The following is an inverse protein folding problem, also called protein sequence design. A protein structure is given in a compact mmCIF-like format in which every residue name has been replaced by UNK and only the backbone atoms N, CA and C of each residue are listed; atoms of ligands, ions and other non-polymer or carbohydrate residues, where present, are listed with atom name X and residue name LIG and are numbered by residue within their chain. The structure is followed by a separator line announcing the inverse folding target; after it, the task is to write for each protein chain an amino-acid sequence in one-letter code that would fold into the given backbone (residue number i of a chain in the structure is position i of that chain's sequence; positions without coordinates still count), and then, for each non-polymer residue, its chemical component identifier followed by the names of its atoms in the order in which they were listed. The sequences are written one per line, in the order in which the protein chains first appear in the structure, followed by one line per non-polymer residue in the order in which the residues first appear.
data_IF_707116341120
#
_entry.id   IF_707116341120
#
_cell.length_a   1.000
_cell.length_b   1.000
_cell.length_c   1.000
_cell.angle_alpha   90.00
_cell.angle_beta   90.00
_cell.angle_gamma   90.00
#
_symmetry.space_group_name_H-M   'P 1'
#
loop_
_entity.id
_entity.type
_entity.pdbx_description
1 polymer ?
#
# COMPACT_ATOMS: atom_id res chain seq x y z
N UNK A 1 40.70 -41.84 12.35
CA UNK A 1 39.05 -42.12 12.56
C UNK A 1 38.68 -40.77 12.39
N UNK A 2 38.32 -40.62 11.49
CA UNK A 2 37.85 -39.13 11.26
C UNK A 2 36.26 -39.36 11.28
N UNK A 3 36.06 -37.74 12.62
CA UNK A 3 34.83 -37.96 13.23
C UNK A 3 34.14 -36.89 11.78
N UNK A 4 32.81 -37.45 11.15
CA UNK A 4 31.96 -36.82 9.91
C UNK A 4 31.12 -35.67 11.15
N UNK A 5 31.95 -34.11 11.28
CA UNK A 5 30.92 -33.41 11.60
C UNK A 5 29.83 -32.82 10.98
N UNK A 6 28.74 -33.85 10.55
CA UNK A 6 27.88 -33.21 9.73
C UNK A 6 26.40 -32.98 10.59
N UNK A 7 26.69 -31.45 11.48
CA UNK A 7 25.60 -30.21 11.78
C UNK A 7 25.30 -29.39 10.66
N UNK A 8 24.46 -30.45 9.48
CA UNK A 8 23.66 -29.50 8.95
C UNK A 8 22.45 -28.83 10.04
N UNK A 9 22.87 -27.61 9.69
CA UNK A 9 22.04 -26.37 10.30
C UNK A 9 20.94 -25.83 9.43
N UNK A 10 20.42 -27.19 9.65
CA UNK A 10 18.40 -26.77 8.94
C UNK A 10 17.68 -26.26 9.69
N UNK A 11 18.25 -24.94 8.86
CA UNK A 11 17.16 -23.49 8.72
C UNK A 11 17.22 -22.21 7.85
N UNK A 12 18.42 -22.56 7.06
CA UNK A 12 17.80 -21.69 5.80
C UNK A 12 16.67 -21.49 4.86
N UNK A 13 16.05 -20.27 5.65
CA UNK A 13 14.64 -19.86 4.61
C UNK A 13 15.73 -19.60 3.52
N UNK A 14 14.75 -20.47 2.76
CA UNK A 14 15.60 -20.11 1.28
C UNK A 14 14.16 -19.32 0.76
N UNK A 15 14.78 -18.26 1.12
CA UNK A 15 14.30 -17.01 0.40
C UNK A 15 14.44 -16.83 -1.45
N UNK A 16 13.38 -17.49 -2.16
CA UNK A 16 13.41 -17.99 -3.50
C UNK A 16 13.69 -16.94 -4.28
N UNK A 17 14.43 -16.67 -5.33
CA UNK A 17 14.54 -15.46 -5.79
C UNK A 17 13.34 -15.29 -6.38
N UNK A 18 13.13 -13.77 -6.42
CA UNK A 18 11.89 -13.47 -6.97
C UNK A 18 12.36 -13.21 -8.59
N UNK A 19 11.38 -14.05 -9.50
CA UNK A 19 11.11 -14.25 -11.00
C UNK A 19 11.23 -12.80 -11.11
N UNK A 20 12.01 -12.00 -12.60
CA UNK A 20 11.70 -10.79 -13.39
C UNK A 20 10.45 -10.48 -13.60
N UNK A 21 9.93 -11.45 -14.15
CA UNK A 21 8.42 -11.33 -14.16
C UNK A 21 7.12 -10.75 -12.79
N UNK A 22 7.24 -11.18 -12.06
CA UNK A 22 7.22 -11.09 -10.64
C UNK A 22 7.25 -9.59 -10.16
N UNK A 23 8.50 -9.46 -10.11
CA UNK A 23 9.01 -8.19 -9.61
C UNK A 23 7.90 -7.18 -10.83
N UNK A 24 8.09 -6.66 -11.98
CA UNK A 24 7.60 -5.80 -12.94
C UNK A 24 6.00 -6.01 -12.50
N UNK A 25 5.12 -7.32 -12.50
CA UNK A 25 3.95 -7.50 -11.69
C UNK A 25 3.57 -6.55 -10.50
N UNK A 26 4.62 -7.24 -9.81
CA UNK A 26 4.63 -5.89 -8.22
C UNK A 26 4.75 -4.44 -9.17
N UNK A 27 5.74 -3.82 -9.49
CA UNK A 27 5.98 -2.32 -9.97
C UNK A 27 4.09 -1.85 -10.30
N UNK A 28 4.19 -3.02 -11.75
CA UNK A 28 2.68 -1.82 -11.90
C UNK A 28 1.53 -1.96 -11.15
N UNK A 29 1.25 -3.18 -10.42
CA UNK A 29 0.02 -3.38 -9.33
C UNK A 29 -0.09 -2.48 -8.25
N UNK A 30 1.59 -1.80 -7.62
CA UNK A 30 2.04 -0.90 -7.13
C UNK A 30 1.87 0.52 -7.75
N UNK A 31 2.41 0.49 -8.98
CA UNK A 31 2.28 1.70 -9.53
C UNK A 31 1.53 2.91 -10.03
N UNK A 32 0.02 2.00 -10.38
CA UNK A 32 -1.16 1.93 -10.69
C UNK A 32 -1.88 2.88 -9.61
N UNK A 33 -1.86 2.59 -8.66
CA UNK A 33 -2.62 2.77 -7.58
C UNK A 33 -1.68 4.47 -7.20
N UNK A 34 -0.41 3.88 -6.53
CA UNK A 34 0.26 5.10 -6.00
C UNK A 34 0.42 6.58 -7.31
N UNK A 35 0.54 6.25 -8.62
CA UNK A 35 0.51 7.22 -9.78
C UNK A 35 -1.02 7.93 -9.44
N UNK A 36 -2.14 7.27 -9.29
CA UNK A 36 -3.34 7.61 -8.80
C UNK A 36 -3.39 8.78 -7.90
N UNK A 37 -2.93 8.34 -6.89
CA UNK A 37 -2.89 9.40 -5.24
C UNK A 37 -2.50 10.15 -5.60
N UNK A 38 -1.64 10.09 -6.43
CA UNK A 38 0.08 11.34 -6.22
C UNK A 38 -0.40 12.31 -7.07
N UNK A 39 -1.00 11.86 -8.71
CA UNK A 39 -1.42 12.80 -9.23
C UNK A 39 -3.37 13.41 -8.58
N UNK A 40 -3.76 12.37 -8.36
CA UNK A 40 -4.90 13.35 -7.51
C UNK A 40 -4.23 14.34 -6.58
N UNK A 41 -3.92 13.92 -5.57
CA UNK A 41 -3.56 14.67 -4.17
C UNK A 41 -2.72 15.94 -4.88
N UNK A 42 -1.80 15.79 -5.67
CA UNK A 42 -1.27 17.54 -6.46
C UNK A 42 -1.85 18.12 -6.85
N UNK A 43 -3.10 17.18 -8.08
CA UNK A 43 -3.90 18.19 -8.33
C UNK A 43 -5.15 18.68 -7.27
N UNK A 44 -5.71 18.01 -6.25
CA UNK A 44 -6.33 18.83 -5.35
C UNK A 44 -5.52 20.07 -4.54
N UNK A 45 -4.09 19.55 -4.42
CA UNK A 45 -3.30 21.05 -3.65
C UNK A 45 -3.64 21.74 -4.64
N UNK A 46 -2.84 21.90 -6.10
CA UNK A 46 -2.95 22.90 -7.22
C UNK A 46 -4.29 23.52 -7.25
N UNK A 47 -5.76 22.74 -6.89
CA UNK A 47 -6.84 23.29 -7.29
C UNK A 47 -8.18 22.67 -5.68
N UNK A 48 -7.65 23.51 -4.92
CA UNK A 48 -8.21 23.21 -3.56
C UNK A 48 -9.82 23.29 -3.88
N UNK A 49 -10.43 23.65 -4.69
CA UNK A 49 -12.39 23.47 -5.10
C UNK A 49 -12.59 22.24 -5.18
N UNK A 50 -11.53 21.05 -6.09
CA UNK A 50 -11.62 19.88 -6.28
C UNK A 50 -11.72 18.91 -5.25
N UNK A 51 -10.81 19.54 -4.02
CA UNK A 51 -10.68 18.45 -2.63
C UNK A 51 -11.85 19.20 -1.93
N UNK A 52 -12.54 20.19 -1.98
CA UNK A 52 -13.40 20.61 -1.41
C UNK A 52 -14.93 20.38 -1.66
N UNK A 53 -15.16 20.09 -2.88
CA UNK A 53 -16.32 19.11 -3.62
C UNK A 53 -16.20 17.46 -3.38
N UNK A 54 -15.57 17.18 -3.20
CA UNK A 54 -15.29 15.69 -2.92
C UNK A 54 -15.36 15.26 -1.21
N UNK A 55 -14.94 16.31 -0.42
CA UNK A 55 -14.89 16.74 1.18
C UNK A 55 -16.09 16.88 1.74
N UNK A 56 -17.08 17.88 1.12
CA UNK A 56 -18.55 17.92 0.99
C UNK A 56 -19.45 17.04 1.05
N UNK A 57 -19.26 16.35 0.03
CA UNK A 57 -19.66 15.49 -0.47
C UNK A 57 -20.08 14.06 0.76
N UNK A 58 -18.83 14.17 1.84
CA UNK A 58 -18.52 12.99 2.57
C UNK A 58 -18.46 14.47 4.02
N UNK A 59 -19.05 14.75 3.98
CA UNK A 59 -19.95 15.97 5.28
C UNK A 59 -18.56 15.80 5.90
N UNK A 60 -17.35 16.73 5.06
CA UNK A 60 -15.79 17.42 5.91
C UNK A 60 -15.85 18.58 5.07
N UNK A 61 -15.26 19.17 6.01
CA UNK A 61 -14.72 20.86 6.14
C UNK A 61 -13.06 20.42 4.78
N UNK A 62 -13.19 21.60 3.68
CA UNK A 62 -11.93 21.62 3.05
C UNK A 62 -10.40 21.73 3.98
N UNK A 63 -10.35 22.39 5.04
CA UNK A 63 -9.51 22.54 5.97
C UNK A 63 -8.76 20.86 6.13
N UNK A 64 -9.71 20.06 6.84
CA UNK A 64 -9.93 18.89 7.26
C UNK A 64 -9.34 18.21 5.79
N UNK A 65 -9.90 18.16 4.59
CA UNK A 65 -9.53 17.68 3.07
C UNK A 65 -7.86 17.90 2.90
N UNK A 66 -7.42 19.04 3.12
CA UNK A 66 -5.85 19.40 3.03
C UNK A 66 -5.38 18.74 3.71
N UNK A 67 -5.51 18.19 5.03
CA UNK A 67 -4.39 17.88 5.96
C UNK A 67 -4.63 15.83 5.51
N UNK A 68 -6.12 15.66 5.43
CA UNK A 68 -5.84 14.29 4.85
C UNK A 68 -5.35 14.11 3.49
N UNK A 69 -5.19 15.23 2.66
CA UNK A 69 -4.52 14.97 1.19
C UNK A 69 -2.89 14.61 1.81
N UNK A 70 -2.29 15.98 2.56
CA UNK A 70 -0.99 15.81 2.63
C UNK A 70 -0.45 14.28 3.82
N UNK A 71 -1.51 14.00 4.38
CA UNK A 71 -1.34 12.94 5.05
C UNK A 71 -1.03 11.89 4.60
N UNK A 72 -2.10 11.45 3.64
CA UNK A 72 -1.80 10.36 2.19
C UNK A 72 -0.61 10.47 1.14
N UNK A 73 -0.06 11.47 1.14
CA UNK A 73 1.00 11.63 0.60
C UNK A 73 2.15 11.23 0.88
N UNK A 74 2.07 11.74 2.73
CA UNK A 74 3.37 11.34 3.44
C UNK A 74 3.21 9.88 3.70
N UNK A 75 2.40 9.05 3.73
CA UNK A 75 1.97 7.74 3.19
C UNK A 75 2.75 7.30 2.54
N UNK A 76 2.37 7.79 1.35
CA UNK A 76 2.74 7.20 -0.13
C UNK A 76 4.21 6.97 -0.30
N UNK A 77 4.85 8.25 0.33
CA UNK A 77 6.29 8.46 0.22
C UNK A 77 6.68 7.55 0.97
N UNK A 78 6.24 7.03 2.09
CA UNK A 78 6.82 5.92 3.10
C UNK A 78 6.75 4.60 2.48
N UNK A 79 5.33 4.62 2.05
CA UNK A 79 5.29 2.92 0.81
C UNK A 79 6.27 3.00 -0.03
N UNK A 80 6.92 4.12 -1.13
CA UNK A 80 7.82 4.11 -1.67
C UNK A 80 9.12 3.31 -1.44
N UNK A 81 9.47 4.02 -0.22
CA UNK A 81 10.99 3.77 0.05
C UNK A 81 11.31 2.11 0.61
N UNK A 82 11.85 1.21 0.06
CA UNK A 82 11.61 0.34 0.19
C UNK A 82 11.89 -0.62 1.62
N UNK A 83 12.79 0.35 2.31
CA UNK A 83 12.88 0.00 3.84
C UNK A 83 12.07 0.01 4.96
N UNK A 84 10.50 1.44 4.40
CA UNK A 84 9.48 1.50 5.23
C UNK A 84 8.83 1.06 4.37
N UNK A 85 8.39 0.14 3.13
CA UNK A 85 7.32 0.00 2.13
C UNK A 85 6.01 -1.04 2.94
N UNK A 86 6.37 -1.98 3.80
CA UNK A 86 5.59 -2.56 4.63
C UNK A 86 5.15 -1.98 5.64
N UNK A 87 5.63 -0.77 6.01
CA UNK A 87 5.10 0.55 7.04
C UNK A 87 4.34 1.18 6.33
N UNK A 88 4.20 1.63 5.21
CA UNK A 88 3.57 2.50 4.47
C UNK A 88 2.63 1.77 3.85
N UNK A 89 2.34 0.42 3.60
CA UNK A 89 1.27 -0.26 3.76
C UNK A 89 0.48 -0.21 4.66
N UNK A 90 1.06 -0.56 5.95
CA UNK A 90 -0.38 -0.63 6.81
C UNK A 90 -0.43 0.60 7.40
N UNK A 91 -0.08 1.63 6.96
CA UNK A 91 -0.62 2.96 6.99
C UNK A 91 -1.52 3.62 6.46
N UNK A 92 -1.29 3.35 4.71
CA UNK A 92 -2.29 3.31 3.75
C UNK A 92 -3.80 2.56 4.22
N UNK A 93 -3.66 1.21 4.39
CA UNK A 93 -4.62 0.31 5.13
C UNK A 93 -5.44 1.16 5.46
N UNK A 94 -5.04 1.50 6.81
CA UNK A 94 -5.34 2.54 8.08
C UNK A 94 -6.13 3.57 7.81
N UNK A 95 -5.59 4.70 6.36
CA UNK A 95 -5.99 5.59 6.48
C UNK A 95 -7.35 4.99 5.31
N UNK A 96 -7.09 3.89 4.78
CA UNK A 96 -8.24 3.68 3.32
C UNK A 96 -9.48 2.85 3.76
N UNK A 97 -9.18 2.08 5.09
CA UNK A 97 -9.96 1.78 5.76
C UNK A 97 -10.65 2.87 6.51
N UNK A 98 -10.06 4.24 7.17
CA UNK A 98 -11.32 5.66 7.33
C UNK A 98 -11.94 5.92 6.32
N UNK A 99 -11.26 6.14 5.21
CA UNK A 99 -11.94 6.32 3.60
C UNK A 99 -13.33 5.40 3.54
N UNK A 100 -13.30 4.30 3.31
CA UNK A 100 -14.04 3.46 2.79
C UNK A 100 -14.95 3.40 4.41
N UNK A 101 -14.87 3.57 4.98
CA UNK A 101 -15.75 3.95 6.81
C UNK A 101 -16.56 5.24 6.33
N UNK A 102 -15.92 5.88 5.82
CA UNK A 102 -16.70 7.74 5.27
C UNK A 102 -17.62 7.80 4.17
N UNK A 103 -17.33 6.95 3.19
CA UNK A 103 -18.33 6.66 1.98
C UNK A 103 -18.98 5.88 2.36
N UNK A 104 -18.87 4.55 3.11
CA UNK A 104 -20.08 4.24 3.58
C UNK A 104 -21.01 4.78 4.33
N UNK A 105 -21.06 5.50 5.33
CA UNK A 105 -22.07 6.46 6.12
C UNK A 105 -22.49 7.60 5.47
N UNK A 106 -22.28 7.78 3.78
CA UNK A 106 -23.23 8.51 3.13
C UNK A 106 -24.01 8.16 1.75
N UNK A 107 -23.52 6.34 2.50
CA UNK A 107 -24.49 5.90 1.40
C UNK A 107 -23.91 5.60 0.10
N UNK A 108 -22.35 6.27 -0.10
CA UNK A 108 -21.72 6.25 -1.41
C UNK A 108 -20.77 4.81 -1.24
N UNK A 109 -20.19 4.52 -3.03
CA UNK A 109 -19.74 3.11 -2.83
C UNK A 109 -17.99 2.87 -2.28
N UNK A 110 -17.67 2.32 -1.56
CA UNK A 110 -16.25 2.22 -0.84
C UNK A 110 -15.40 1.44 -1.82
N UNK A 111 -15.70 1.02 -3.19
CA UNK A 111 -15.44 0.18 -3.56
C UNK A 111 -13.65 0.62 -4.17
N UNK A 112 -13.54 2.26 -4.53
CA UNK A 112 -12.18 2.57 -4.47
C UNK A 112 -11.46 2.44 -3.64
N UNK A 113 -11.45 2.73 -2.37
CA UNK A 113 -10.56 2.73 -1.71
C UNK A 113 -9.70 1.44 -0.95
N UNK A 114 -10.94 0.46 -1.58
CA UNK A 114 -10.99 -1.24 -0.87
C UNK A 114 -9.90 -1.53 -2.16
N UNK A 115 -9.90 -1.48 -3.22
CA UNK A 115 -9.40 -1.65 -4.86
C UNK A 115 -8.30 -1.25 -4.60
N UNK A 116 -8.41 -0.09 -4.29
CA UNK A 116 -6.50 0.58 -3.95
C UNK A 116 -5.42 -0.45 -2.80
N UNK A 117 -6.40 -0.14 -2.14
CA UNK A 117 -5.70 -1.05 -0.72
C UNK A 117 -5.36 -2.64 -1.27
N UNK A 118 -5.94 -3.23 -1.73
CA UNK A 118 -5.72 -4.93 -2.36
C UNK A 118 -4.43 -4.66 -3.33
N UNK A 119 -4.44 -3.42 -3.97
CA UNK A 119 -3.98 -3.23 -5.20
C UNK A 119 -2.25 -2.86 -4.45
N UNK A 120 -2.13 -2.22 -3.75
CA UNK A 120 -1.09 -1.95 -3.07
C UNK A 120 -0.24 -2.71 -2.28
N UNK A 121 -1.70 -3.69 -1.53
CA UNK A 121 -0.81 -5.26 -1.10
C UNK A 121 -0.59 -5.67 -1.83
N UNK A 122 -0.90 -6.61 -2.54
CA UNK A 122 -0.86 -7.62 -4.29
C UNK A 122 0.43 -6.56 -4.55
N UNK A 123 0.75 -5.50 -5.14
CA UNK A 123 2.33 -5.12 -5.56
C UNK A 123 3.21 -4.94 -4.77
N UNK A 124 3.44 -5.08 -3.36
CA UNK A 124 4.12 -5.09 -2.05
C UNK A 124 4.55 -6.88 -2.16
N UNK A 125 3.38 -7.68 -2.08
CA UNK A 125 3.40 -8.95 -1.87
C UNK A 125 4.55 -9.83 -3.08
N UNK A 126 4.41 -9.14 -4.17
CA UNK A 126 4.95 -9.68 -5.27
C UNK A 126 6.48 -9.24 -5.39
N UNK A 127 6.39 -8.07 -4.65
CA UNK A 127 7.97 -7.98 -5.20
C UNK A 127 9.27 -8.18 -3.91
N UNK A 128 8.29 -8.19 -2.68
CA UNK A 128 8.72 -8.17 -1.45
C UNK A 128 8.81 -9.65 -0.84
N UNK A 129 10.21 -10.50 -1.58
CA UNK A 129 10.19 -12.00 -1.16
C UNK A 129 10.19 -12.19 0.70
N UNK A 130 10.69 -11.38 1.45
CA UNK A 130 10.54 -11.60 2.91
C UNK A 130 9.25 -11.41 3.03
N UNK A 131 8.47 -10.39 2.75
CA UNK A 131 7.09 -10.18 2.94
C UNK A 131 6.06 -11.24 2.37
N UNK A 132 6.53 -12.31 1.64
CA UNK A 132 6.48 -13.58 1.28
C UNK A 132 6.27 -14.69 2.13
N UNK A 133 7.70 -14.58 2.72
CA UNK A 133 8.11 -15.85 4.07
C UNK A 133 7.31 -15.66 5.42
N UNK A 134 6.70 -14.35 5.52
CA UNK A 134 6.06 -13.71 6.75
C UNK A 134 4.57 -13.72 6.25
N UNK A 135 4.15 -13.81 5.49
CA UNK A 135 2.24 -13.95 5.17
C UNK A 135 2.60 -15.22 4.07
N UNK A 136 2.47 -16.23 5.12
CA UNK A 136 2.44 -17.97 4.68
C UNK A 136 0.84 -18.26 4.11
N UNK A 137 0.44 -18.16 2.49
CA UNK A 137 -0.84 -18.67 2.79
C UNK A 137 -0.83 -20.21 2.76
N UNK A 138 -1.52 -20.41 4.33
CA UNK A 138 -1.06 -21.98 4.04
C UNK A 138 -1.68 -22.65 3.40
N UNK A 139 -0.37 -24.12 2.81
CA UNK A 139 -1.16 -24.90 1.95
C UNK A 139 -2.12 -25.95 2.35
#
# INVERSE_FOLDING_TARGET
MAADNRYTVAGGVETGETSKGMLWTGRILSGLPVAFIVVSGIAGLLKPEMISEGMNQLGYSMSLGLKITILELIFIVIYLIPRTSVLGAILMTAYLGGATASHLRVGQSPLVPIVVAVLLWAGLYCRDAKLRSLIPLRK
#
